data_IF_770583825105
#
_entry.id   IF_770583825105
#
_cell.length_a   1.000
_cell.length_b   1.000
_cell.length_c   1.000
_cell.angle_alpha   90.00
_cell.angle_beta   90.00
_cell.angle_gamma   90.00
#
_symmetry.space_group_name_H-M   'P 1'
#
loop_
_entity.id
_entity.type
_entity.pdbx_description
1 polymer ?
#
# COMPACT_ATOMS: atom_id res chain seq x y z
N UNK A 1 -22.06 -28.84 -19.37
CA UNK A 1 -22.92 -27.95 -18.19
C UNK A 1 -22.19 -28.14 -16.97
N UNK A 2 -21.83 -26.60 -17.27
CA UNK A 2 -20.91 -26.01 -15.76
C UNK A 2 -21.56 -25.58 -14.40
N UNK A 3 -21.79 -26.17 -13.53
CA UNK A 3 -22.79 -25.79 -12.13
C UNK A 3 -22.15 -24.80 -11.93
N UNK A 4 -23.06 -23.45 -11.45
CA UNK A 4 -22.30 -22.31 -10.93
C UNK A 4 -22.39 -23.01 -9.25
N UNK A 5 -20.53 -22.83 -8.90
CA UNK A 5 -20.58 -23.21 -7.57
C UNK A 5 -21.20 -22.12 -6.52
N UNK A 6 -22.08 -22.40 -5.62
CA UNK A 6 -22.87 -21.66 -4.47
C UNK A 6 -21.11 -20.76 -4.08
N UNK A 7 -21.80 -19.52 -3.68
CA UNK A 7 -20.95 -18.94 -3.03
C UNK A 7 -20.51 -19.51 -1.39
N UNK A 8 -19.57 -19.65 -0.97
CA UNK A 8 -19.19 -19.97 0.68
C UNK A 8 -19.65 -19.17 1.29
N UNK A 9 -20.90 -19.09 1.80
CA UNK A 9 -21.29 -17.79 3.29
C UNK A 9 -20.15 -17.77 4.32
N UNK A 10 -19.83 -16.89 4.22
CA UNK A 10 -18.96 -16.49 5.72
C UNK A 10 -19.93 -16.26 6.41
N UNK A 11 -19.82 -17.45 8.10
CA UNK A 11 -20.56 -17.51 9.01
C UNK A 11 -19.45 -16.35 10.12
N UNK A 12 -20.30 -15.19 10.78
CA UNK A 12 -19.54 -14.45 11.30
C UNK A 12 -20.00 -15.29 13.03
N UNK A 13 -19.18 -15.16 13.74
CA UNK A 13 -19.10 -16.08 15.26
C UNK A 13 -20.05 -14.55 16.17
N UNK A 14 -20.97 -15.59 16.47
CA UNK A 14 -22.01 -14.94 17.59
C UNK A 14 -21.45 -14.08 18.41
N UNK A 15 -20.34 -14.07 18.93
CA UNK A 15 -19.37 -13.14 19.96
C UNK A 15 -18.37 -11.82 19.22
N UNK A 16 -18.62 -12.13 17.61
CA UNK A 16 -18.35 -10.86 17.03
C UNK A 16 -19.17 -9.52 16.54
N UNK A 17 -19.00 -8.53 17.65
CA UNK A 17 -19.53 -7.21 18.07
C UNK A 17 -19.08 -6.05 17.41
N UNK A 18 -19.10 -5.86 16.49
CA UNK A 18 -18.30 -4.41 15.83
C UNK A 18 -18.38 -3.68 16.99
N UNK A 19 -18.16 -3.50 17.76
CA UNK A 19 -17.65 -2.61 18.90
C UNK A 19 -16.20 -2.65 19.31
N UNK A 20 -16.23 -4.20 19.25
CA UNK A 20 -14.61 -4.86 19.52
C UNK A 20 -13.80 -4.48 18.49
N UNK A 21 -14.01 -3.67 17.25
CA UNK A 21 -13.45 -3.04 16.61
C UNK A 21 -13.00 -1.45 16.55
N UNK A 22 -14.23 -0.86 17.44
CA UNK A 22 -14.22 0.17 17.59
C UNK A 22 -12.58 0.70 18.27
N UNK A 23 -11.98 1.74 17.51
CA UNK A 23 -10.84 2.72 17.82
C UNK A 23 -9.46 2.09 17.46
N UNK A 24 -9.81 1.05 16.51
CA UNK A 24 -8.18 -0.13 15.67
C UNK A 24 -8.14 1.26 15.19
N UNK A 25 -6.60 1.60 15.33
CA UNK A 25 -5.60 2.17 14.89
C UNK A 25 -5.25 1.88 13.42
N UNK A 26 -4.64 2.39 12.00
CA UNK A 26 -4.28 1.60 11.11
C UNK A 26 -3.18 2.53 10.62
N UNK A 27 -1.83 1.78 10.34
CA UNK A 27 -0.88 2.78 9.38
C UNK A 27 -1.19 2.22 8.06
N UNK A 28 -0.87 2.60 6.69
CA UNK A 28 -0.71 2.12 5.41
C UNK A 28 0.54 2.51 4.50
N UNK A 29 1.31 1.22 4.28
CA UNK A 29 2.59 1.65 3.19
C UNK A 29 1.78 1.28 1.60
N UNK A 30 2.31 1.56 0.72
CA UNK A 30 2.39 2.13 -0.66
C UNK A 30 3.01 2.50 -1.43
N UNK A 31 3.60 1.35 -2.30
CA UNK A 31 4.71 1.32 -3.22
C UNK A 31 4.59 1.46 -4.82
N UNK A 32 5.41 2.42 -5.34
CA UNK A 32 5.19 2.59 -6.52
C UNK A 32 6.33 3.35 -7.34
N UNK A 33 6.32 2.75 -8.73
CA UNK A 33 7.61 2.89 -9.12
C UNK A 33 7.29 4.32 -10.39
N UNK A 34 8.43 5.06 -9.59
CA UNK A 34 8.74 6.19 -10.35
C UNK A 34 8.89 5.96 -12.18
N UNK A 35 8.15 6.18 -13.19
CA UNK A 35 7.93 5.87 -14.24
C UNK A 35 8.58 7.10 -15.44
N UNK A 36 9.19 6.98 -16.69
CA UNK A 36 8.90 8.21 -17.82
C UNK A 36 7.53 7.55 -18.62
N UNK A 37 7.50 8.90 -19.37
CA UNK A 37 6.48 8.68 -20.32
C UNK A 37 6.54 7.80 -21.52
N UNK A 38 7.56 7.03 -21.79
CA UNK A 38 7.40 6.55 -22.18
C UNK A 38 7.44 5.25 -21.91
N UNK A 39 6.83 4.51 -20.65
CA UNK A 39 6.15 3.67 -20.19
C UNK A 39 8.11 2.60 -19.35
N UNK A 40 9.14 3.28 -19.22
CA UNK A 40 10.37 2.65 -18.74
C UNK A 40 10.83 3.31 -17.03
N UNK A 41 11.07 2.40 -16.58
CA UNK A 41 11.76 3.09 -15.14
C UNK A 41 12.52 4.01 -14.89
N UNK A 42 11.94 5.16 -14.09
CA UNK A 42 12.90 6.80 -13.77
C UNK A 42 13.98 6.19 -13.58
N UNK A 43 15.21 6.76 -14.60
CA UNK A 43 17.11 6.49 -13.75
C UNK A 43 16.76 8.33 -12.98
N UNK A 44 16.05 9.01 -13.03
CA UNK A 44 16.33 10.35 -11.95
C UNK A 44 16.28 9.93 -10.83
N UNK A 45 17.58 10.68 -9.84
CA UNK A 45 17.36 10.53 -8.30
C UNK A 45 15.71 11.16 -7.78
N UNK A 46 15.85 10.83 -6.46
CA UNK A 46 14.75 11.17 -5.54
C UNK A 46 14.91 12.65 -6.19
N UNK A 47 13.29 12.81 -5.83
CA UNK A 47 13.07 14.04 -6.20
C UNK A 47 13.67 14.81 -5.18
N UNK A 48 14.50 16.15 -5.23
CA UNK A 48 14.77 17.10 -4.07
C UNK A 48 13.63 18.22 -3.30
N UNK A 49 12.60 17.86 -3.95
CA UNK A 49 11.10 18.41 -3.34
C UNK A 49 10.73 18.00 -1.93
N UNK A 50 11.15 16.03 -2.64
CA UNK A 50 10.61 15.63 -1.35
C UNK A 50 11.42 15.18 -0.15
N UNK A 51 12.49 15.96 0.13
CA UNK A 51 13.59 15.85 0.64
C UNK A 51 14.49 15.10 0.81
N UNK A 52 14.43 13.92 2.01
CA UNK A 52 15.77 13.09 2.59
C UNK A 52 14.99 11.77 2.47
N UNK A 53 15.30 10.61 1.46
CA UNK A 53 14.48 9.46 1.62
C UNK A 53 15.33 8.95 3.42
N UNK A 54 16.34 8.96 3.23
CA UNK A 54 17.11 8.56 4.70
C UNK A 54 15.81 8.78 6.39
N UNK A 55 15.41 10.31 6.07
CA UNK A 55 14.45 10.61 7.35
C UNK A 55 13.32 11.69 6.86
N UNK A 56 13.12 11.30 5.92
CA UNK A 56 11.77 11.90 5.74
C UNK A 56 10.58 10.69 6.34
N UNK A 57 9.36 11.75 6.83
CA UNK A 57 8.59 10.70 8.30
C UNK A 57 7.54 10.06 7.44
N UNK A 58 7.37 10.14 6.00
CA UNK A 58 6.21 9.56 5.43
C UNK A 58 6.79 9.48 4.06
N UNK A 59 7.72 9.89 3.28
CA UNK A 59 8.57 9.40 1.95
C UNK A 59 9.45 9.15 2.37
N UNK A 60 9.20 7.91 1.36
CA UNK A 60 10.91 7.42 1.31
C UNK A 60 11.38 6.90 0.10
N UNK A 61 12.35 5.44 -0.63
CA UNK A 61 12.43 4.93 -1.04
C UNK A 61 12.46 3.62 -0.72
N UNK A 62 11.76 2.19 -1.22
CA UNK A 62 12.42 0.94 -0.72
C UNK A 62 13.49 0.08 -1.42
N UNK A 63 13.54 -0.92 -2.21
CA UNK A 63 15.05 -1.54 -2.20
C UNK A 63 15.41 -0.69 -3.85
N UNK A 64 15.14 0.09 -4.48
CA UNK A 64 15.46 1.05 -5.20
C UNK A 64 15.12 2.43 -5.35
N UNK A 65 16.22 3.47 -5.95
CA UNK A 65 16.37 4.59 -6.07
C UNK A 65 14.97 4.95 -6.43
N UNK A 66 14.42 4.23 -7.58
CA UNK A 66 12.81 4.67 -8.31
C UNK A 66 11.61 4.23 -7.79
N UNK A 67 11.67 3.15 -6.30
CA UNK A 67 10.47 2.63 -5.71
C UNK A 67 10.28 3.41 -5.03
N UNK A 68 9.21 4.19 -5.37
CA UNK A 68 8.65 4.77 -4.03
C UNK A 68 7.49 4.66 -3.21
N UNK A 69 8.18 5.09 -1.90
CA UNK A 69 7.25 4.56 -0.69
C UNK A 69 6.16 5.60 0.20
N UNK A 70 5.41 5.33 0.49
CA UNK A 70 4.28 6.10 1.17
C UNK A 70 3.86 5.72 2.23
N UNK A 71 4.00 6.50 3.56
CA UNK A 71 3.91 5.68 4.75
C UNK A 71 3.34 7.09 5.44
N UNK A 72 1.78 6.24 6.31
CA UNK A 72 1.15 7.07 7.12
C UNK A 72 1.09 7.14 8.77
#
# INVERSE_FOLDING_TARGET
>A
MSQPTTPSQSVIPAWVDSSLLQGMLRGIERESLRMQSNGFLSQELHPKALGSALTHPKITTDYSEALMEFIT
#
